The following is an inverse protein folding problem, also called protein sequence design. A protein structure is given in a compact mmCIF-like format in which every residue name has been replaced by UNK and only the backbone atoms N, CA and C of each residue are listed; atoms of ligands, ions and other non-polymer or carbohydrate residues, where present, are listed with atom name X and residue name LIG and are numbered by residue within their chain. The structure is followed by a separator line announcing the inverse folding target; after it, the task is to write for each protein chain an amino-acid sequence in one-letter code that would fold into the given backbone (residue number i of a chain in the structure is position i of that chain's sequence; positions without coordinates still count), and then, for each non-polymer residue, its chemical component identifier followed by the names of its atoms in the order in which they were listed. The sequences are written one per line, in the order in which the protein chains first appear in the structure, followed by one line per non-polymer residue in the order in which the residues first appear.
data_IF_218517912948
#
_entry.id   IF_218517912948
#
_cell.length_a   1.000
_cell.length_b   1.000
_cell.length_c   1.000
_cell.angle_alpha   90.00
_cell.angle_beta   90.00
_cell.angle_gamma   90.00
#
_symmetry.space_group_name_H-M   'P 1'
#
loop_
_entity.id
_entity.type
_entity.pdbx_description
1 polymer ?
#
# COMPACT_ATOMS: atom_id res chain seq x y z
N UNK A 1 19.27 7.01 -8.66
CA UNK A 1 18.89 8.52 -8.57
C UNK A 1 18.91 9.32 -7.19
N UNK A 2 19.47 10.24 -7.36
CA UNK A 2 19.60 11.05 -6.12
C UNK A 2 18.23 12.03 -5.13
N UNK A 3 18.23 11.54 -4.21
CA UNK A 3 16.62 11.90 -3.66
C UNK A 3 16.46 13.51 -3.19
N UNK A 4 15.82 13.85 -4.66
CA UNK A 4 15.36 15.10 -4.95
C UNK A 4 14.87 15.87 -3.90
N UNK A 5 14.06 14.95 -3.25
CA UNK A 5 12.74 16.09 -2.11
C UNK A 5 13.00 15.59 -0.54
N UNK A 6 13.47 14.97 -0.22
CA UNK A 6 14.15 13.95 1.11
C UNK A 6 14.93 14.84 1.23
N UNK A 7 16.13 16.22 0.91
CA UNK A 7 16.57 17.48 2.46
C UNK A 7 15.75 18.27 1.82
N UNK A 8 14.38 18.47 1.23
CA UNK A 8 13.90 19.67 1.28
C UNK A 8 12.80 19.21 2.65
N UNK A 9 12.32 18.15 2.85
CA UNK A 9 11.47 17.49 3.85
C UNK A 9 12.07 17.20 4.98
N UNK A 10 13.19 17.10 4.99
CA UNK A 10 14.15 17.53 6.56
C UNK A 10 14.13 18.94 7.01
N UNK A 11 14.64 19.75 6.32
CA UNK A 11 14.56 21.34 6.47
C UNK A 11 12.91 21.47 7.36
N UNK A 12 11.95 21.37 6.51
CA UNK A 12 10.87 21.44 6.72
C UNK A 12 10.37 21.08 8.30
N UNK A 13 11.09 19.45 8.81
CA UNK A 13 11.03 18.56 9.83
C UNK A 13 11.52 19.38 11.05
N UNK A 14 13.10 20.25 10.42
CA UNK A 14 14.00 20.68 11.48
C UNK A 14 13.18 21.88 11.64
N UNK A 15 12.66 22.89 10.50
CA UNK A 15 12.63 24.20 11.35
C UNK A 15 11.22 24.09 12.00
N UNK A 16 10.36 22.95 12.19
CA UNK A 16 9.24 22.90 13.11
C UNK A 16 10.08 21.91 14.25
N UNK A 17 10.33 21.25 14.61
CA UNK A 17 11.06 21.26 15.90
C UNK A 17 11.83 22.38 17.04
N UNK A 18 12.13 23.72 16.27
CA UNK A 18 12.90 24.40 16.60
C UNK A 18 11.95 26.16 16.96
N UNK A 19 11.00 25.74 16.03
CA UNK A 19 10.06 27.17 16.34
C UNK A 19 8.57 26.27 16.62
N UNK A 20 7.88 26.24 17.44
CA UNK A 20 6.61 25.69 18.60
C UNK A 20 5.36 27.00 17.45
N UNK A 21 5.60 28.07 17.28
CA UNK A 21 4.23 29.14 16.97
C UNK A 21 4.59 29.01 15.42
N UNK A 22 5.36 28.11 14.50
CA UNK A 22 5.01 27.95 13.06
C UNK A 22 4.41 26.72 12.84
N UNK A 23 3.65 25.98 13.43
CA UNK A 23 3.13 24.85 12.51
C UNK A 23 2.20 25.37 11.60
N UNK A 24 1.44 26.61 11.28
CA UNK A 24 0.79 26.46 9.97
C UNK A 24 1.70 26.78 9.02
N UNK A 25 3.15 27.05 8.74
CA UNK A 25 3.74 27.51 8.05
C UNK A 25 4.36 26.01 7.89
N UNK A 26 4.68 25.29 8.77
CA UNK A 26 5.19 24.03 8.22
C UNK A 26 4.16 23.53 7.34
N UNK A 27 2.99 23.48 7.71
CA UNK A 27 1.67 22.58 6.51
C UNK A 27 1.56 23.46 5.25
N UNK A 28 1.71 24.53 5.23
CA UNK A 28 1.99 25.06 3.96
C UNK A 28 2.94 25.07 3.41
N UNK A 29 4.55 24.78 3.87
CA UNK A 29 5.35 24.40 2.85
C UNK A 29 5.05 23.15 2.36
N UNK A 30 5.04 22.44 3.54
CA UNK A 30 4.59 20.94 3.26
C UNK A 30 3.59 20.75 1.87
N UNK A 31 2.56 21.04 1.56
CA UNK A 31 2.18 21.50 0.93
C UNK A 31 2.02 21.79 -0.26
N UNK A 32 2.98 22.92 -0.35
CA UNK A 32 3.67 23.00 -1.52
C UNK A 32 4.89 22.73 -1.98
N UNK A 33 5.71 21.91 -1.23
CA UNK A 33 6.17 20.65 -1.65
C UNK A 33 5.64 19.14 -2.30
N UNK A 34 4.45 19.15 -1.38
CA UNK A 34 3.94 18.15 -2.29
C UNK A 34 3.33 18.30 -3.23
N UNK A 35 2.83 19.69 -3.67
CA UNK A 35 2.40 19.83 -4.94
C UNK A 35 3.30 19.78 -6.08
N UNK A 36 4.39 20.28 -5.63
CA UNK A 36 5.63 20.36 -6.78
C UNK A 36 6.24 18.51 -7.32
N UNK A 37 6.18 17.97 -5.86
CA UNK A 37 6.02 16.54 -6.19
C UNK A 37 4.97 15.85 -7.12
N UNK A 38 3.62 16.17 -7.50
CA UNK A 38 2.84 15.64 -7.99
C UNK A 38 3.28 15.87 -9.87
N UNK A 39 4.21 16.76 -10.62
CA UNK A 39 4.42 16.55 -11.47
C UNK A 39 5.21 15.83 -12.01
N UNK A 40 6.27 15.31 -10.94
CA UNK A 40 7.08 14.37 -11.35
C UNK A 40 6.75 13.36 -11.66
N UNK A 41 7.17 12.34 -12.86
CA UNK A 41 6.97 11.49 -13.19
C UNK A 41 7.37 9.97 -12.30
N UNK A 42 8.65 9.95 -11.78
CA UNK A 42 9.81 9.41 -10.80
C UNK A 42 10.18 9.90 -9.94
N UNK A 43 9.22 9.49 -8.44
CA UNK A 43 9.74 9.85 -7.05
C UNK A 43 10.65 8.71 -6.40
N UNK A 44 11.78 8.80 -5.26
CA UNK A 44 12.48 7.82 -5.16
C UNK A 44 11.35 7.19 -3.76
N UNK A 45 11.60 6.03 -3.47
CA UNK A 45 11.22 5.61 -2.29
C UNK A 45 11.20 6.29 -1.31
N UNK A 46 12.15 6.87 -0.53
CA UNK A 46 12.70 7.60 0.33
C UNK A 46 11.63 9.11 0.49
N UNK A 47 11.72 9.84 -0.63
CA UNK A 47 11.32 10.91 -1.01
C UNK A 47 9.58 10.92 -0.23
N UNK A 48 8.88 9.60 -0.90
CA UNK A 48 7.40 9.31 -0.69
C UNK A 48 7.59 8.90 0.71
N UNK A 49 8.07 7.92 1.34
CA UNK A 49 7.80 7.31 3.03
C UNK A 49 8.41 8.41 3.75
N UNK A 50 9.26 9.20 3.46
CA UNK A 50 9.09 10.44 4.42
C UNK A 50 7.98 11.71 4.07
N UNK A 51 7.33 12.04 3.26
CA UNK A 51 6.43 12.43 2.96
C UNK A 51 5.20 12.21 3.55
N UNK A 52 4.64 10.68 3.58
CA UNK A 52 3.92 10.33 4.61
C UNK A 52 4.10 10.18 5.80
N UNK A 53 5.58 9.59 6.15
CA UNK A 53 5.84 10.33 7.91
C UNK A 53 5.57 11.90 8.33
N UNK A 54 5.61 12.61 7.44
CA UNK A 54 5.27 14.31 7.63
C UNK A 54 3.70 14.32 7.98
N UNK A 55 2.92 13.90 6.76
CA UNK A 55 1.56 13.91 6.48
C UNK A 55 0.90 12.97 8.34
N UNK A 56 1.89 11.94 8.33
CA UNK A 56 0.70 11.12 9.49
C UNK A 56 1.09 11.63 10.91
N UNK A 57 2.36 12.57 11.00
CA UNK A 57 2.46 13.48 12.04
C UNK A 57 1.37 14.39 12.07
N UNK A 58 0.96 14.82 11.12
CA UNK A 58 0.12 15.95 10.96
C UNK A 58 -1.23 15.59 11.12
N UNK A 59 -1.67 14.45 11.24
CA UNK A 59 -2.83 13.96 10.97
C UNK A 59 -3.13 13.27 12.42
N UNK A 60 -2.10 12.55 13.15
CA UNK A 60 -1.65 12.53 14.58
C UNK A 60 -2.14 13.64 15.38
N UNK A 61 -1.36 15.19 14.92
CA UNK A 61 -1.46 16.28 15.69
C UNK A 61 -3.52 16.82 15.40
N UNK A 62 -3.65 16.30 14.45
CA UNK A 62 -5.14 16.91 14.15
C UNK A 62 -6.19 16.56 14.71
N UNK A 63 -5.83 14.55 15.58
CA UNK A 63 -6.81 13.78 15.63
C UNK A 63 -7.31 12.83 14.58
N UNK A 64 -6.93 12.91 13.35
CA UNK A 64 -7.61 12.41 12.74
C UNK A 64 -7.41 11.12 12.08
N UNK A 65 -8.02 10.23 12.86
CA UNK A 65 -7.57 8.96 12.72
C UNK A 65 -7.77 7.70 11.56
N UNK A 66 -8.55 8.82 10.49
CA UNK A 66 -8.68 7.51 8.98
C UNK A 66 -7.69 8.30 8.05
N UNK A 67 -7.28 9.38 8.43
CA UNK A 67 -6.19 9.88 7.95
C UNK A 67 -4.61 9.95 7.65
N UNK A 68 -4.95 9.03 9.46
CA UNK A 68 -3.91 8.51 10.19
C UNK A 68 -3.06 7.13 9.89
N UNK A 69 -4.29 6.05 9.84
CA UNK A 69 -4.79 5.01 9.52
C UNK A 69 -4.46 4.74 8.14
N UNK A 70 -4.71 5.66 7.25
CA UNK A 70 -4.60 5.63 5.45
C UNK A 70 -2.40 5.81 5.47
N UNK A 71 -2.40 6.17 6.03
CA UNK A 71 -0.79 7.02 5.51
C UNK A 71 0.65 5.66 6.10
N UNK A 72 -0.20 5.60 7.46
CA UNK A 72 0.33 4.09 8.04
C UNK A 72 0.45 2.86 7.13
N UNK A 73 -0.68 2.41 6.77
CA UNK A 73 -0.63 1.50 6.10
C UNK A 73 0.02 0.82 4.37
N UNK A 74 -0.20 2.80 4.03
CA UNK A 74 0.61 2.80 2.43
C UNK A 74 1.81 2.86 3.10
N UNK A 75 2.65 3.41 4.06
CA UNK A 75 4.03 2.96 4.33
C UNK A 75 4.58 1.96 4.75
N UNK A 76 3.35 0.79 5.49
CA UNK A 76 4.27 -0.44 4.91
C UNK A 76 3.66 -1.06 3.93
N UNK A 77 2.44 -0.84 3.38
CA UNK A 77 2.66 -1.31 1.75
C UNK A 77 3.68 -0.85 1.21
N UNK A 78 4.70 0.03 1.20
CA UNK A 78 5.50 0.65 0.16
C UNK A 78 7.18 -0.01 0.60
N UNK A 79 7.10 -0.06 2.05
CA UNK A 79 8.13 -0.91 2.63
C UNK A 79 8.12 -2.40 2.90
N UNK A 80 7.14 -3.12 2.40
CA UNK A 80 6.59 -4.45 1.34
C UNK A 80 7.35 -4.11 0.23
N UNK A 81 6.50 -3.42 -0.65
CA UNK A 81 7.54 -3.47 -2.17
C UNK A 81 8.21 -3.43 -2.45
N UNK A 82 9.47 -2.83 -1.71
CA UNK A 82 10.92 -2.69 -1.26
C UNK A 82 11.22 -4.12 -1.63
N UNK A 83 10.60 -4.87 -0.31
CA UNK A 83 10.91 -6.48 0.15
C UNK A 83 10.79 -7.52 -0.89
N UNK A 84 9.47 -7.03 -1.58
CA UNK A 84 8.67 -8.16 -2.26
C UNK A 84 8.56 -7.34 -3.61
N UNK A 85 9.64 -7.83 -4.95
CA UNK A 85 8.98 -7.48 -6.06
C UNK A 85 7.85 -7.26 -6.80
N UNK A 86 7.12 -8.25 -6.76
CA UNK A 86 5.74 -8.12 -6.96
C UNK A 86 4.81 -7.19 -6.69
N UNK A 87 5.23 -6.88 -5.26
CA UNK A 87 4.32 -5.74 -5.09
C UNK A 87 4.39 -4.44 -5.35
N UNK A 88 5.50 -4.35 -6.17
CA UNK A 88 6.25 -3.04 -6.64
C UNK A 88 5.13 -2.19 -7.59
N UNK A 89 4.03 -3.43 -8.23
CA UNK A 89 3.21 -3.28 -9.32
C UNK A 89 2.19 -2.04 -8.97
N UNK A 90 2.15 -1.97 -7.88
CA UNK A 90 1.16 -1.49 -6.74
C UNK A 90 1.24 0.29 -7.12
N UNK A 91 2.82 0.37 -6.67
CA UNK A 91 3.39 1.81 -6.80
C UNK A 91 4.14 1.70 -8.24
N UNK A 92 3.53 2.41 -8.90
CA UNK A 92 3.96 3.03 -10.79
C UNK A 92 4.67 4.23 -10.11
N UNK A 93 5.88 4.49 -10.77
CA UNK A 93 6.39 6.02 -10.73
C UNK A 93 6.83 6.14 -9.19
N UNK A 94 7.53 4.79 -8.90
CA UNK A 94 8.33 5.07 -7.46
C UNK A 94 9.51 4.26 -7.99
N UNK A 95 10.75 4.53 -7.55
CA UNK A 95 12.30 4.07 -7.25
C UNK A 95 12.19 3.73 -6.51
N UNK A 96 12.21 2.58 -6.21
CA UNK A 96 13.05 1.19 -5.45
C UNK A 96 14.54 1.02 -5.31
N UNK A 97 14.96 1.44 -5.96
CA UNK A 97 17.07 1.58 -6.23
C UNK A 97 16.95 1.97 -4.78
N UNK A 98 16.77 3.22 -4.39
CA UNK A 98 17.86 3.42 -2.71
C UNK A 98 17.56 2.69 -1.69
N UNK A 99 18.35 2.47 -0.79
CA UNK A 99 17.95 1.92 0.54
C UNK A 99 17.05 3.07 1.42
N UNK A 100 16.27 2.03 2.19
CA UNK A 100 15.62 2.78 2.95
C UNK A 100 15.76 3.65 4.08
N UNK A 101 15.15 5.22 4.15
CA UNK A 101 15.91 5.59 5.28
C UNK A 101 15.92 5.54 6.43
N UNK A 102 16.74 5.59 7.29
CA UNK A 102 16.94 5.28 8.49
C UNK A 102 16.25 5.22 9.45
N UNK A 103 15.87 6.47 9.56
CA UNK A 103 14.33 7.79 10.16
C UNK A 103 13.07 7.09 10.42
N UNK A 104 12.95 6.97 8.78
CA UNK A 104 11.68 6.29 8.43
C UNK A 104 11.43 4.74 9.39
N UNK A 105 12.62 4.27 8.97
CA UNK A 105 12.79 2.82 8.88
C UNK A 105 12.58 2.73 10.91
N UNK A 106 13.23 3.50 11.78
CA UNK A 106 12.74 3.82 13.28
C UNK A 106 11.14 3.92 13.07
N UNK A 107 10.89 4.79 12.57
CA UNK A 107 9.74 5.76 12.81
C UNK A 107 8.41 4.30 12.73
N UNK A 108 8.53 3.69 11.79
CA UNK A 108 7.93 2.50 11.62
C UNK A 108 8.09 1.60 12.50
N UNK A 109 8.78 1.31 12.87
CA UNK A 109 9.31 -0.42 13.57
C UNK A 109 8.91 0.53 15.00
N UNK A 110 8.79 2.23 15.48
CA UNK A 110 8.07 1.96 16.81
C UNK A 110 6.69 2.27 16.70
N UNK A 111 5.74 1.94 15.95
CA UNK A 111 4.31 1.80 15.57
C UNK A 111 3.55 0.26 15.34
N UNK A 112 2.20 0.76 15.48
CA UNK A 112 1.69 -0.64 15.28
C UNK A 112 1.45 -0.94 14.21
N UNK A 113 1.17 -2.08 13.68
CA UNK A 113 1.09 -3.04 12.77
C UNK A 113 0.27 -3.29 12.04
N UNK A 114 -0.48 -1.65 11.45
CA UNK A 114 -1.77 -1.71 10.98
C UNK A 114 -2.21 -2.76 9.43
N UNK A 115 -1.03 -2.91 8.84
CA UNK A 115 -0.90 -3.09 7.74
C UNK A 115 -1.35 -5.34 7.58
N UNK A 116 -0.12 -6.01 8.44
CA UNK A 116 -0.54 -6.89 9.29
C UNK A 116 -1.72 -7.77 9.80
N UNK A 117 -2.36 -6.50 10.73
CA UNK A 117 -3.62 -6.69 11.16
C UNK A 117 -4.34 -6.85 9.88
N UNK A 118 -5.02 -5.59 9.30
CA UNK A 118 -5.97 -5.70 7.96
C UNK A 118 -5.55 -7.00 7.43
N UNK A 119 -4.59 -7.21 7.16
CA UNK A 119 -4.29 -8.58 6.31
C UNK A 119 -5.04 -10.25 7.04
N UNK A 120 -4.26 -9.75 8.46
CA UNK A 120 -5.13 -11.03 9.26
C UNK A 120 -6.67 -10.94 9.05
N UNK A 121 -7.52 -9.89 9.20
CA UNK A 121 -8.78 -9.51 9.05
C UNK A 121 -9.30 -10.22 8.27
N UNK A 122 -8.47 -9.74 6.99
CA UNK A 122 -9.42 -10.01 5.42
C UNK A 122 -8.91 -11.46 5.30
N UNK A 123 -8.13 -12.29 5.69
CA UNK A 123 -7.46 -13.60 5.20
C UNK A 123 -8.31 -14.88 6.10
N UNK A 124 -8.56 -13.91 7.43
CA UNK A 124 -9.57 -14.76 8.26
C UNK A 124 -10.56 -15.57 7.73
N UNK A 125 -12.37 -14.86 7.18
CA UNK A 125 -12.90 -15.01 6.98
C UNK A 125 -13.09 -15.87 5.46
N UNK A 126 -12.15 -15.32 4.89
CA UNK A 126 -11.92 -16.16 3.41
C UNK A 126 -11.20 -17.47 3.37
N UNK A 127 -10.53 -17.82 4.52
CA UNK A 127 -9.87 -19.45 4.67
C UNK A 127 -10.98 -19.57 4.65
N UNK A 128 -12.51 -19.81 6.42
CA UNK A 128 -13.30 -20.31 6.02
C UNK A 128 -14.41 -20.49 4.66
N UNK A 129 -14.40 -19.85 4.10
CA UNK A 129 -15.29 -19.29 2.76
C UNK A 129 -14.22 -20.49 1.72
N UNK A 130 -13.30 -20.84 1.51
CA UNK A 130 -12.52 -21.45 1.14
C UNK A 130 -12.76 -22.99 1.13
N UNK A 131 -12.15 -23.09 2.41
CA UNK A 131 -12.33 -24.33 3.19
C UNK A 131 -13.88 -25.25 2.99
N UNK A 132 -15.05 -24.08 3.21
CA UNK A 132 -16.28 -24.58 3.43
C UNK A 132 -16.93 -25.02 1.88
N UNK A 133 -16.59 -24.31 0.74
CA UNK A 133 -16.00 -24.43 -0.91
C UNK A 133 -15.44 -25.79 -1.41
N UNK A 134 -14.21 -25.77 -0.72
CA UNK A 134 -13.30 -27.28 -0.99
C UNK A 134 -14.40 -28.36 -0.37
N UNK A 135 -14.81 -28.44 0.88
CA UNK A 135 -15.84 -29.50 1.33
C UNK A 135 -16.91 -29.87 0.74
N UNK A 136 -17.61 -28.92 -0.23
CA UNK A 136 -18.51 -29.08 -0.68
C UNK A 136 -18.31 -29.64 -2.32
N UNK A 137 -16.96 -29.30 -3.19
CA UNK A 137 -16.51 -29.29 -4.18
C UNK A 137 -15.78 -30.88 -4.11
N UNK A 138 -15.45 -31.37 -2.87
CA UNK A 138 -14.96 -32.57 -2.71
C UNK A 138 -15.95 -33.72 -2.45
N UNK A 139 -16.84 -33.10 -1.56
CA UNK A 139 -18.22 -34.32 -1.92
C UNK A 139 -19.01 -34.21 -3.11
N UNK A 140 -19.20 -33.08 -3.77
CA UNK A 140 -19.87 -33.37 -4.86
C UNK A 140 -18.83 -34.47 -5.88
N UNK A 141 -17.61 -34.26 -6.23
CA UNK A 141 -16.61 -35.13 -7.16
C UNK A 141 -16.93 -36.59 -6.55
N UNK A 142 -17.30 -36.96 -5.07
CA UNK A 142 -16.73 -38.33 -4.74
C UNK A 142 -18.47 -38.70 -4.97
N UNK A 143 -19.74 -38.31 -4.70
CA UNK A 143 -21.11 -38.78 -4.76
C UNK A 143 -21.95 -38.42 -6.14
N UNK A 144 -21.31 -37.59 -6.80
CA UNK A 144 -22.03 -37.11 -7.78
C UNK A 144 -21.56 -37.99 -9.36
N UNK A 145 -20.13 -37.62 -9.30
CA UNK A 145 -19.13 -37.72 -10.18
C UNK A 145 -18.42 -39.10 -10.08
N UNK A 146 -18.55 -39.92 -8.81
CA UNK A 146 -18.34 -41.24 -8.56
C UNK A 146 -16.85 -41.54 -9.05
N UNK A 147 -15.92 -40.36 -8.98
CA UNK A 147 -14.03 -40.08 -9.21
C UNK A 147 -13.60 -40.78 -7.99
N UNK A 148 -12.63 -41.85 -8.01
CA UNK A 148 -12.22 -42.72 -6.68
C UNK A 148 -11.57 -41.20 -5.72
N UNK A 149 -12.02 -41.76 -4.41
CA UNK A 149 -11.54 -40.35 -3.45
C UNK A 149 -10.34 -39.94 -3.52
N UNK A 150 -9.42 -40.88 -4.00
CA UNK A 150 -8.04 -40.67 -3.94
C UNK A 150 -7.81 -39.28 -5.05
N UNK A 151 -8.18 -39.76 -5.92
CA UNK A 151 -8.25 -38.71 -7.11
C UNK A 151 -8.68 -37.47 -7.14
N UNK A 152 -10.29 -37.53 -6.40
CA UNK A 152 -10.80 -36.22 -6.05
C UNK A 152 -10.13 -35.59 -5.07
N UNK A 153 -9.68 -36.33 -4.34
CA UNK A 153 -8.46 -35.67 -3.20
C UNK A 153 -7.35 -34.32 -3.42
N UNK A 154 -6.72 -35.26 -4.04
CA UNK A 154 -5.53 -34.37 -4.90
C UNK A 154 -6.45 -33.42 -5.74
N UNK A 155 -6.73 -33.75 -6.57
CA UNK A 155 -7.50 -32.73 -7.42
C UNK A 155 -8.04 -31.53 -6.76
N UNK A 156 -8.82 -31.81 -5.88
CA UNK A 156 -9.49 -30.44 -4.52
C UNK A 156 -8.22 -30.10 -4.31
N UNK A 157 -7.20 -30.56 -3.51
CA UNK A 157 -6.41 -29.43 -2.52
C UNK A 157 -5.32 -29.23 -3.60
N UNK A 158 -4.98 -29.21 -4.86
CA UNK A 158 -4.45 -28.57 -6.06
C UNK A 158 -5.24 -27.45 -6.57
N UNK A 159 -6.25 -27.24 -6.78
CA UNK A 159 -7.04 -26.24 -6.92
C UNK A 159 -7.56 -24.96 -5.89
N UNK A 160 -7.63 -26.36 -4.63
CA UNK A 160 -7.78 -24.83 -3.26
C UNK A 160 -6.55 -24.27 -3.02
N UNK A 161 -5.59 -25.37 -3.35
CA UNK A 161 -3.87 -24.44 -3.14
C UNK A 161 -3.79 -23.64 -4.15
N UNK A 162 -4.07 -23.51 -5.23
CA UNK A 162 -4.61 -22.50 -6.48
C UNK A 162 -4.91 -21.26 -6.17
N UNK A 163 -5.91 -21.67 -5.76
CA UNK A 163 -7.02 -20.12 -5.42
C UNK A 163 -6.31 -19.76 -3.89
N UNK A 164 -5.80 -20.72 -3.08
CA UNK A 164 -4.92 -19.66 -1.66
C UNK A 164 -3.84 -18.87 -2.04
N UNK A 165 -3.33 -19.45 -3.41
CA UNK A 165 -2.01 -18.83 -3.44
C UNK A 165 -2.67 -17.31 -4.80
N UNK A 166 -3.70 -17.66 -5.54
CA UNK A 166 -4.07 -16.51 -6.31
C UNK A 166 -4.30 -15.32 -5.59
N UNK A 167 -5.10 -15.91 -4.48
CA UNK A 167 -5.93 -14.94 -3.20
C UNK A 167 -4.34 -13.74 -2.71
N UNK A 168 -3.24 -14.66 -2.04
CA UNK A 168 -2.19 -14.10 -1.07
C UNK A 168 -1.90 -12.98 -2.23
N UNK A 169 -1.46 -13.30 -3.24
CA UNK A 169 -1.06 -12.65 -4.50
C UNK A 169 -1.36 -11.57 -4.75
N UNK A 170 -2.80 -11.86 -5.49
CA UNK A 170 -3.31 -10.67 -6.27
C UNK A 170 -4.44 -9.93 -5.45
N UNK A 171 -5.44 -10.98 -5.24
CA UNK A 171 -6.80 -9.93 -4.20
C UNK A 171 -6.44 -9.43 -3.00
N UNK A 172 -5.62 -9.86 -1.82
CA UNK A 172 -5.56 -9.48 -0.51
C UNK A 172 -5.00 -8.20 -1.00
N UNK A 173 -4.17 -8.19 -1.09
CA UNK A 173 -3.64 -6.64 -1.87
C UNK A 173 -3.88 -5.23 -2.37
N UNK A 174 -4.98 -6.28 -3.23
CA UNK A 174 -5.99 -4.80 -3.44
C UNK A 174 -7.22 -4.83 -3.28
N UNK A 175 -7.16 -5.47 -2.77
CA UNK A 175 -8.71 -5.34 -1.33
C UNK A 175 -8.31 -4.56 -0.46
N UNK A 176 -6.83 -4.82 0.20
CA UNK A 176 -6.43 -3.48 1.79
C UNK A 176 -6.30 -2.27 0.53
N UNK A 177 -5.95 -2.07 -0.71
CA UNK A 177 -6.05 -1.00 -1.57
C UNK A 177 -7.61 -0.90 -1.70
N UNK A 178 -8.44 -1.05 -2.06
CA UNK A 178 -9.62 -0.56 -2.09
C UNK A 178 -10.23 -0.24 -0.66
N UNK A 179 -9.94 -0.63 0.21
CA UNK A 179 -10.39 -0.31 1.95
C UNK A 179 -9.39 1.04 2.28
N UNK A 180 -8.38 1.18 1.57
CA UNK A 180 -7.72 2.06 2.35
C UNK A 180 -8.09 3.35 1.11
N UNK A 181 -8.52 3.37 0.09
CA UNK A 181 -8.95 4.07 -1.08
C UNK A 181 -10.25 4.59 -0.10
N UNK A 182 -11.14 3.81 0.01
CA UNK A 182 -12.48 4.60 1.26
C UNK A 182 -12.18 5.55 1.79
N UNK A 183 -10.90 5.77 2.92
CA UNK A 183 -10.40 6.63 3.69
C UNK A 183 -9.83 7.65 3.10
N UNK A 184 -9.79 7.72 1.59
CA UNK A 184 -8.62 8.75 1.15
C UNK A 184 -9.54 10.06 0.94
N UNK A 185 -10.96 10.23 1.05
CA UNK A 185 -11.75 11.24 1.78
C UNK A 185 -11.20 12.23 3.12
N UNK A 186 -10.62 11.42 3.65
CA UNK A 186 -10.06 11.92 4.72
C UNK A 186 -8.59 12.78 4.89
N UNK A 187 -8.09 12.38 3.31
CA UNK A 187 -6.83 13.02 3.53
C UNK A 187 -7.01 14.60 2.82
N UNK A 188 -5.98 15.36 3.13
CA UNK A 188 -5.67 17.26 2.40
C UNK A 188 -5.62 17.01 1.39
N UNK A 189 -6.32 18.14 0.71
CA UNK A 189 -6.04 18.15 -0.50
C UNK A 189 -5.09 17.81 -1.24
N UNK A 190 -3.94 18.27 -0.64
CA UNK A 190 -2.34 18.00 -0.99
C UNK A 190 -1.88 16.67 -1.58
N UNK A 191 -2.30 15.82 -0.28
CA UNK A 191 -2.42 14.81 0.00
C UNK A 191 -2.72 13.54 -1.23
N UNK A 192 -4.04 14.32 -1.30
CA UNK A 192 -5.21 13.64 -2.14
C UNK A 192 -5.39 13.67 -3.26
N UNK A 193 -4.59 15.23 -3.84
CA UNK A 193 -3.90 15.04 -5.65
C UNK A 193 -2.44 14.05 -5.90
N UNK A 194 -1.50 14.82 -4.69
CA UNK A 194 -0.67 13.06 -5.19
C UNK A 194 -0.62 11.69 -5.13
N UNK A 195 -1.84 11.09 -4.68
CA UNK A 195 -2.44 10.01 -4.34
C UNK A 195 -3.41 9.75 -6.16
N UNK A 196 -3.84 10.67 -6.53
CA UNK A 196 -4.41 10.67 -7.67
C UNK A 196 -3.39 10.73 -8.99
N UNK A 197 -2.21 11.83 -8.50
CA UNK A 197 -1.36 11.11 -10.01
C UNK A 197 -0.47 10.35 -9.74
N UNK A 198 -0.02 9.66 -8.64
CA UNK A 198 0.55 8.22 -8.45
C UNK A 198 -0.49 7.45 -8.99
N UNK A 199 -1.53 7.30 -8.82
CA UNK A 199 -2.47 6.50 -9.35
C UNK A 199 -2.60 6.64 -11.36
N UNK A 200 -2.82 7.88 -11.51
CA UNK A 200 -3.19 7.95 -13.53
C UNK A 200 -2.01 7.84 -14.21
N UNK A 201 -0.60 8.16 -13.31
CA UNK A 201 0.26 7.73 -14.16
C UNK A 201 1.04 6.12 -14.50
N UNK A 202 -0.31 5.45 -13.30
CA UNK A 202 0.10 3.98 -13.76
C UNK A 202 -1.08 3.46 -14.72
N UNK A 203 -2.13 4.39 -14.98
CA UNK A 203 -3.07 3.89 -16.16
C UNK A 203 -2.59 4.42 -17.66
N UNK A 204 -1.96 5.75 -17.89
CA UNK A 204 -1.56 5.87 -19.54
C UNK A 204 -0.19 5.34 -19.67
N UNK A 205 0.52 4.49 -18.75
CA UNK A 205 1.30 3.64 -19.42
C UNK A 205 0.75 2.08 -19.87
N UNK A 206 -0.52 2.04 -19.31
CA UNK A 206 -1.21 0.70 -20.05
C UNK A 206 -1.72 0.86 -21.24
N UNK A 207 -2.45 1.82 -21.86
CA UNK A 207 -2.68 2.19 -23.13
C UNK A 207 -0.83 1.94 -24.33
N UNK A 208 -0.06 2.89 -23.81
CA UNK A 208 1.06 2.99 -24.28
C UNK A 208 1.36 1.63 -25.21
N UNK A 209 1.30 0.76 -23.71
CA UNK A 209 1.90 -0.50 -24.18
C UNK A 209 1.00 -1.47 -24.96
N UNK A 210 -0.18 -1.05 -25.62
CA UNK A 210 -0.88 -1.78 -25.99
C UNK A 210 -0.95 -1.28 -27.60
N UNK A 211 -0.33 0.28 -27.57
CA UNK A 211 -0.93 0.78 -28.97
C UNK A 211 0.65 0.14 -30.11
N UNK A 212 1.66 -0.67 -29.45
CA UNK A 212 2.61 -1.71 -30.09
C UNK A 212 2.55 -3.18 -30.70
N UNK A 213 1.52 -3.44 -30.82
CA UNK A 213 1.02 -4.59 -32.07
C UNK A 213 0.77 -4.15 -32.81
#
# INVERSE_FOLDING_TARGET
MEDKYLNALYRIEEKSKHQLSMMSDKYNLLDELTRSMIYEEIITINDYLKLLEMFAIKYAEEEDRDAYEYTMIKMQMLVEAKRKKYKRTLFKGVDFQNRIDYGVAIFLSERKDYLSKRKEMLMKPFLYVSTSIYIVMLSLLVFVFHIPFLFAFLFSVLIWLFFLVYMVFSLLDEKILEEIEKNRSALDQAMDEFEVSRKNSSVSNLFHKFIKI
#
